data_IF_248224005715
#
_entry.id   IF_248224005715
#
_cell.length_a   1.000
_cell.length_b   1.000
_cell.length_c   1.000
_cell.angle_alpha   90.00
_cell.angle_beta   90.00
_cell.angle_gamma   90.00
#
_symmetry.space_group_name_H-M   'P 1'
#
loop_
_entity.id
_entity.type
_entity.pdbx_description
1 polymer ?
#
# COMPACT_ATOMS: atom_id res chain seq x y z
N UNK A 1 11.55 3.04 -2.77
CA UNK A 1 12.75 2.00 -2.76
C UNK A 1 14.32 2.81 -2.57
N UNK A 2 15.02 1.60 -2.09
CA UNK A 2 16.32 1.82 -2.33
C UNK A 2 16.99 1.92 -3.83
N UNK A 3 17.18 2.59 -4.18
CA UNK A 3 17.85 3.47 -5.20
C UNK A 3 19.32 3.09 -5.54
N UNK A 4 19.59 2.61 -6.68
CA UNK A 4 21.60 2.04 -7.30
C UNK A 4 21.69 3.55 -7.31
N UNK A 5 23.18 3.64 -6.73
CA UNK A 5 23.66 5.05 -7.34
C UNK A 5 23.77 5.33 -8.55
N UNK A 6 24.35 4.75 -9.37
CA UNK A 6 24.43 4.34 -10.42
C UNK A 6 23.00 4.30 -11.54
N UNK A 7 21.69 4.05 -11.11
CA UNK A 7 20.70 4.04 -11.96
C UNK A 7 19.87 5.63 -12.17
N UNK A 8 19.54 5.32 -13.13
CA UNK A 8 18.12 6.34 -13.43
C UNK A 8 16.83 6.10 -13.26
N UNK A 9 16.15 5.50 -12.09
CA UNK A 9 14.34 5.21 -12.25
C UNK A 9 13.34 6.75 -12.31
N UNK A 10 13.04 6.90 -13.12
CA UNK A 10 12.04 7.60 -13.55
C UNK A 10 10.80 6.77 -13.02
N UNK A 11 9.53 7.66 -12.20
CA UNK A 11 8.56 6.93 -11.72
C UNK A 11 7.39 7.91 -12.29
N UNK A 12 6.40 7.01 -12.59
CA UNK A 12 5.01 7.70 -13.38
C UNK A 12 3.85 7.48 -12.26
N UNK A 13 4.04 7.84 -11.60
CA UNK A 13 2.60 6.34 -10.64
C UNK A 13 1.30 7.32 -10.77
N UNK A 14 1.02 8.32 -11.64
CA UNK A 14 -0.42 8.21 -11.65
C UNK A 14 -0.67 7.98 -13.14
N UNK A 15 0.44 7.39 -13.67
CA UNK A 15 -0.08 7.72 -15.33
C UNK A 15 -0.44 5.65 -15.89
N UNK A 16 -1.19 5.89 -16.17
CA UNK A 16 -2.48 4.79 -16.29
C UNK A 16 -2.30 4.36 -17.94
N UNK A 17 -2.11 5.37 -18.82
CA UNK A 17 -1.91 5.17 -19.89
C UNK A 17 -0.71 4.90 -20.83
N UNK A 18 -0.04 3.51 -20.84
CA UNK A 18 1.18 3.19 -21.38
C UNK A 18 1.58 3.91 -22.87
N UNK A 19 0.73 4.44 -23.63
CA UNK A 19 1.79 5.23 -24.87
C UNK A 19 2.34 7.11 -23.91
N UNK A 20 1.08 7.08 -23.21
CA UNK A 20 1.62 8.26 -22.54
C UNK A 20 2.96 8.29 -21.80
N UNK A 21 3.01 7.41 -20.70
CA UNK A 21 3.98 6.82 -19.94
C UNK A 21 5.32 6.67 -20.79
N UNK A 22 5.37 6.11 -21.89
CA UNK A 22 6.68 5.98 -22.83
C UNK A 22 6.87 7.49 -23.19
N UNK A 23 6.19 7.86 -23.46
CA UNK A 23 6.54 9.36 -24.07
C UNK A 23 7.56 10.28 -23.39
N UNK A 24 6.62 10.41 -22.10
CA UNK A 24 7.25 10.80 -21.14
C UNK A 24 8.84 10.44 -20.43
N UNK A 25 8.90 9.14 -20.75
CA UNK A 25 9.78 8.55 -20.29
C UNK A 25 10.54 8.78 -21.33
N UNK A 26 10.77 8.90 -22.72
CA UNK A 26 11.70 8.61 -23.69
C UNK A 26 12.11 10.65 -23.65
N UNK A 27 11.14 11.49 -23.57
CA UNK A 27 11.26 12.66 -23.66
C UNK A 27 12.42 13.03 -22.33
N UNK A 28 11.92 12.08 -21.11
CA UNK A 28 13.09 12.55 -20.09
C UNK A 28 14.43 11.82 -20.10
N UNK A 29 14.68 10.52 -21.44
CA UNK A 29 15.76 9.85 -21.06
C UNK A 29 16.32 10.81 -22.15
N UNK A 30 15.64 11.07 -22.92
CA UNK A 30 16.41 12.18 -24.06
C UNK A 30 17.32 13.38 -23.20
N UNK A 31 16.25 13.95 -22.16
CA UNK A 31 17.61 15.27 -21.03
C UNK A 31 18.52 14.06 -20.38
N UNK A 32 19.02 12.74 -20.69
CA UNK A 32 19.81 12.27 -19.78
C UNK A 32 21.46 12.28 -20.40
N UNK A 33 21.23 12.24 -21.76
CA UNK A 33 22.26 12.58 -22.50
C UNK A 33 22.12 11.47 -23.56
N UNK A 34 23.57 11.33 -24.08
CA UNK A 34 23.36 10.14 -25.21
C UNK A 34 23.36 8.74 -24.76
N UNK A 35 22.26 8.42 -25.20
CA UNK A 35 22.20 6.61 -25.16
C UNK A 35 23.04 5.84 -25.86
N UNK A 36 23.78 5.31 -24.58
CA UNK A 36 24.95 4.26 -25.17
C UNK A 36 23.96 2.98 -25.87
N UNK A 37 25.25 2.63 -27.03
CA UNK A 37 24.70 1.31 -27.65
C UNK A 37 24.71 0.34 -26.51
N UNK A 38 23.60 -0.74 -27.05
CA UNK A 38 23.18 -1.88 -26.23
C UNK A 38 25.28 -3.15 -26.10
N UNK A 39 25.18 -3.83 -25.06
CA UNK A 39 26.64 -4.65 -25.62
C UNK A 39 26.31 -5.34 -26.54
N UNK A 40 27.33 -5.77 -27.29
CA UNK A 40 27.05 -6.72 -29.03
C UNK A 40 28.27 -7.91 -28.45
N UNK A 41 27.76 -9.35 -28.86
CA UNK A 41 28.93 -10.17 -28.72
C UNK A 41 28.21 -10.70 -27.28
N UNK A 42 28.58 -12.70 -27.46
CA UNK A 42 28.56 -12.97 -25.97
C UNK A 42 29.30 -12.66 -25.17
N UNK A 43 30.34 -12.07 -25.08
CA UNK A 43 31.21 -11.63 -23.92
C UNK A 43 30.91 -10.75 -23.45
N UNK A 44 30.95 -9.34 -24.11
CA UNK A 44 30.12 -7.90 -23.60
C UNK A 44 29.17 -8.11 -22.75
N UNK A 45 28.29 -8.99 -23.28
CA UNK A 45 27.33 -8.96 -22.12
C UNK A 45 27.01 -9.57 -21.02
N UNK A 46 28.45 -11.08 -21.15
CA UNK A 46 28.27 -11.50 -19.84
C UNK A 46 29.23 -10.53 -18.69
N UNK A 47 30.27 -10.21 -19.23
CA UNK A 47 30.86 -9.02 -18.58
C UNK A 47 29.94 -8.15 -18.53
N UNK A 48 29.36 -7.22 -18.82
CA UNK A 48 28.43 -6.45 -18.17
C UNK A 48 27.37 -6.84 -17.05
N UNK A 49 26.41 -7.91 -17.52
CA UNK A 49 25.57 -8.81 -16.47
C UNK A 49 26.40 -8.90 -14.84
N UNK A 50 27.85 -9.40 -15.09
CA UNK A 50 28.68 -9.36 -13.98
C UNK A 50 29.37 -8.11 -13.29
N UNK A 51 29.35 -7.43 -14.43
CA UNK A 51 29.76 -6.04 -13.41
C UNK A 51 28.29 -5.18 -13.26
N UNK A 52 27.33 -5.36 -13.13
CA UNK A 52 26.14 -4.98 -12.63
C UNK A 52 25.94 -5.90 -11.38
N UNK A 53 25.69 -7.38 -11.28
CA UNK A 53 25.78 -8.14 -10.12
C UNK A 53 26.49 -7.43 -9.55
N UNK A 54 27.93 -7.32 -9.63
CA UNK A 54 28.58 -6.95 -8.71
C UNK A 54 29.00 -5.28 -7.77
N UNK A 55 27.95 -4.48 -9.00
CA UNK A 55 27.64 -3.45 -8.14
C UNK A 55 26.62 -3.59 -7.22
N UNK A 56 25.47 -4.11 -7.89
CA UNK A 56 24.06 -4.72 -6.84
C UNK A 56 24.82 -5.39 -5.54
N UNK A 57 25.27 -6.31 -5.59
CA UNK A 57 26.12 -7.16 -4.56
C UNK A 57 26.97 -6.38 -3.30
N UNK A 58 27.92 -5.28 -4.05
CA UNK A 58 28.62 -4.22 -3.20
C UNK A 58 27.53 -3.45 -2.48
N UNK A 59 26.54 -2.72 -3.09
CA UNK A 59 25.56 -1.79 -2.92
C UNK A 59 24.44 -2.60 -1.61
N UNK A 60 24.27 -3.75 -2.00
CA UNK A 60 23.29 -4.62 -0.87
C UNK A 60 24.35 -4.68 0.79
N UNK A 61 25.89 -5.28 0.23
CA UNK A 61 27.17 -5.14 1.99
C UNK A 61 26.95 -3.79 2.55
N UNK A 62 27.14 -2.83 0.99
CA UNK A 62 27.03 -1.47 2.07
C UNK A 62 25.89 -1.09 2.71
N UNK A 63 24.71 -1.34 2.21
CA UNK A 63 23.74 -1.21 2.79
C UNK A 63 23.21 -2.12 4.27
N UNK A 64 23.87 -3.13 4.19
CA UNK A 64 23.89 -3.93 5.49
C UNK A 64 22.76 -5.00 5.58
N UNK A 65 22.63 -4.87 4.21
CA UNK A 65 21.45 -6.07 3.57
C UNK A 65 22.20 -7.56 3.64
N UNK A 66 23.43 -7.37 2.87
CA UNK A 66 23.77 -8.87 3.36
C UNK A 66 24.90 -8.98 4.08
N UNK A 67 25.58 -9.85 4.56
CA UNK A 67 26.20 -10.30 5.21
C UNK A 67 27.30 -11.45 4.75
N UNK A 68 28.76 -11.43 4.48
CA UNK A 68 30.10 -12.50 3.98
C UNK A 68 29.68 -13.89 4.89
N UNK A 69 29.46 -15.29 4.55
CA UNK A 69 29.51 -16.06 5.32
C UNK A 69 31.11 -16.12 5.36
N UNK A 70 31.43 -16.62 6.65
CA UNK A 70 33.11 -17.48 7.26
C UNK A 70 33.02 -18.54 6.16
N UNK A 71 34.07 -18.22 5.13
CA UNK A 71 34.88 -18.79 4.36
C UNK A 71 34.34 -18.30 3.01
N UNK A 72 33.65 -17.19 2.52
CA UNK A 72 34.11 -16.26 1.68
C UNK A 72 33.80 -16.47 0.09
N UNK A 73 32.62 -17.49 0.19
CA UNK A 73 32.14 -18.04 -0.97
C UNK A 73 30.81 -17.75 -1.06
N UNK A 74 30.27 -17.38 0.00
CA UNK A 74 28.42 -16.59 0.01
C UNK A 74 28.49 -16.00 1.02
N UNK A 75 27.37 -15.30 0.56
CA UNK A 75 26.68 -14.14 1.44
C UNK A 75 24.68 -14.80 2.27
N UNK A 76 24.83 -14.22 3.42
CA UNK A 76 23.78 -14.68 3.89
C UNK A 76 22.92 -13.00 3.88
N UNK A 77 21.36 -13.34 3.87
CA UNK A 77 20.86 -11.94 4.08
C UNK A 77 20.48 -11.81 6.06
N UNK A 78 20.65 -10.70 6.02
CA UNK A 78 20.69 -10.15 7.68
C UNK A 78 19.11 -9.87 7.65
N UNK A 79 18.77 -10.03 9.19
CA UNK A 79 17.39 -9.33 9.88
C UNK A 79 16.92 -7.73 9.74
N UNK A 80 18.05 -7.08 9.04
CA UNK A 80 17.66 -5.48 8.21
C UNK A 80 16.64 -5.56 7.35
N UNK A 81 15.98 -6.53 6.56
CA UNK A 81 15.15 -6.68 5.17
C UNK A 81 14.37 -6.98 5.75
N UNK A 82 14.48 -7.85 6.81
CA UNK A 82 12.90 -8.22 7.75
C UNK A 82 12.40 -7.51 8.54
N UNK A 83 13.04 -7.06 9.37
CA UNK A 83 13.04 -5.65 10.26
C UNK A 83 12.66 -4.36 8.83
N UNK A 84 12.97 -4.38 8.02
CA UNK A 84 12.31 -3.01 7.32
C UNK A 84 10.96 -3.55 6.59
N UNK A 85 10.80 -4.34 6.28
CA UNK A 85 9.21 -5.01 6.08
C UNK A 85 8.38 -4.80 6.66
N UNK A 86 8.59 -5.16 8.64
CA UNK A 86 7.98 -4.80 9.70
C UNK A 86 7.89 -3.56 9.51
N UNK A 87 8.65 -2.46 9.53
CA UNK A 87 8.32 -1.30 9.66
C UNK A 87 7.68 -0.50 8.75
N UNK A 88 8.02 -1.30 7.40
CA UNK A 88 7.37 -0.32 6.59
C UNK A 88 5.63 -0.88 6.48
N UNK A 89 5.41 -1.91 6.87
CA UNK A 89 4.40 -2.26 7.18
C UNK A 89 3.38 -1.72 8.00
N UNK A 90 4.05 -1.17 9.46
CA UNK A 90 3.09 -0.39 10.30
C UNK A 90 3.87 0.96 9.87
N UNK A 91 4.55 2.09 9.08
CA UNK A 91 4.59 2.81 8.91
C UNK A 91 3.58 3.26 7.76
N UNK A 92 2.77 4.89 8.01
CA UNK A 92 1.76 5.10 7.20
C UNK A 92 2.17 5.77 5.65
N UNK A 93 3.49 6.00 6.02
CA UNK A 93 4.21 7.16 5.16
C UNK A 93 4.92 5.93 3.94
N UNK A 94 5.03 4.46 4.25
CA UNK A 94 6.42 4.12 3.16
C UNK A 94 5.86 3.76 1.85
N UNK A 95 4.57 4.00 1.54
CA UNK A 95 4.23 3.95 0.32
C UNK A 95 3.93 5.50 -0.22
N UNK A 96 4.10 5.54 -1.64
CA UNK A 96 3.80 7.23 -2.01
C UNK A 96 2.44 7.01 -2.59
N UNK A 97 1.66 7.68 -1.76
CA UNK A 97 0.12 8.00 -1.81
C UNK A 97 0.12 9.24 -2.69
N UNK A 98 -0.71 9.50 -3.42
CA UNK A 98 -1.17 10.59 -3.92
C UNK A 98 -2.38 12.06 -2.83
N UNK A 99 -1.34 13.30 -2.59
CA UNK A 99 -2.60 13.35 -1.64
C UNK A 99 -3.46 13.49 -1.94
N UNK A 100 -4.72 14.53 -2.97
CA UNK A 100 -5.50 13.91 -3.21
C UNK A 100 -6.59 12.80 -2.95
N UNK A 101 -6.00 11.74 -3.13
CA UNK A 101 -6.38 10.13 -2.84
C UNK A 101 -5.95 9.63 -1.47
N UNK A 102 -5.28 10.67 -1.03
CA UNK A 102 -5.15 10.44 0.98
C UNK A 102 -6.41 11.15 1.65
N UNK A 103 -6.15 12.48 1.23
CA UNK A 103 -7.50 12.78 1.56
C UNK A 103 -9.09 12.30 1.57
N UNK A 104 -9.25 12.06 0.02
CA UNK A 104 -10.57 11.25 -0.08
C UNK A 104 -10.85 10.20 0.49
N UNK A 105 -9.49 9.37 0.95
CA UNK A 105 -9.66 8.25 1.58
C UNK A 105 -9.78 8.58 2.93
N UNK A 106 -9.11 9.51 3.38
CA UNK A 106 -9.46 9.87 5.13
C UNK A 106 -11.29 10.38 5.24
N UNK A 107 -11.77 11.16 4.29
CA UNK A 107 -12.24 11.47 4.69
C UNK A 107 -13.49 10.56 4.73
N UNK A 108 -13.92 9.45 3.71
CA UNK A 108 -14.21 8.27 3.71
C UNK A 108 -14.53 7.65 4.33
N UNK A 109 -13.06 7.05 5.04
CA UNK A 109 -12.72 6.46 6.11
C UNK A 109 -13.21 6.72 7.63
N UNK A 110 -12.78 7.96 7.53
CA UNK A 110 -14.21 8.79 8.97
C UNK A 110 -14.89 8.54 9.26
N UNK A 111 -15.62 9.60 7.80
CA UNK A 111 -17.11 9.66 7.51
C UNK A 111 -18.47 8.42 7.81
N UNK A 112 -17.90 7.83 7.20
CA UNK A 112 -19.10 6.14 6.91
C UNK A 112 -19.34 5.69 8.53
N UNK A 113 -17.91 5.62 9.03
CA UNK A 113 -18.25 5.01 10.39
C UNK A 113 -19.17 5.91 11.46
N UNK A 114 -18.84 7.11 11.59
CA UNK A 114 -19.15 8.00 12.26
C UNK A 114 -20.70 8.01 11.96
N UNK A 115 -21.23 8.09 10.80
CA UNK A 115 -22.53 8.40 10.82
C UNK A 115 -22.81 6.86 10.76
N UNK A 116 -22.64 6.16 10.75
CA UNK A 116 -23.07 4.31 10.93
C UNK A 116 -23.21 3.99 12.77
N UNK A 117 -22.11 4.98 13.83
CA UNK A 117 -22.07 5.00 15.05
C UNK A 117 -23.49 5.99 15.25
N UNK A 118 -23.11 7.46 14.82
CA UNK A 118 -23.60 8.42 15.69
C UNK A 118 -25.19 8.83 15.14
N UNK A 119 -25.82 8.03 13.63
CA UNK A 119 -26.94 8.16 13.11
C UNK A 119 -27.64 7.04 13.20
N UNK A 120 -27.28 6.08 12.39
CA UNK A 120 -27.98 4.79 11.88
C UNK A 120 -28.00 3.98 12.67
N UNK A 121 -26.92 3.49 13.44
CA UNK A 121 -27.17 2.43 14.79
C UNK A 121 -28.26 2.84 15.73
N UNK A 122 -28.18 4.09 16.23
CA UNK A 122 -28.81 4.68 17.25
C UNK A 122 -30.28 4.58 16.77
N UNK A 123 -30.68 5.10 15.56
CA UNK A 123 -32.17 5.29 14.78
C UNK A 123 -32.64 3.75 14.75
N UNK A 124 -31.89 2.52 14.32
CA UNK A 124 -32.35 1.46 13.81
C UNK A 124 -32.64 0.99 15.52
N UNK A 125 -31.78 0.96 16.63
CA UNK A 125 -32.34 0.58 18.00
C UNK A 125 -33.21 1.00 18.45
N UNK A 126 -33.53 2.66 18.03
CA UNK A 126 -34.84 3.33 18.91
C UNK A 126 -36.31 2.70 17.77
N UNK A 127 -35.71 2.40 16.66
CA UNK A 127 -37.02 1.94 15.77
C UNK A 127 -37.38 0.66 16.12
N UNK A 128 -36.61 -0.36 16.55
CA UNK A 128 -37.29 -1.69 17.01
C UNK A 128 -37.34 -1.89 18.72
N UNK A 129 -36.94 -0.81 19.77
CA UNK A 129 -36.66 -0.77 21.33
C UNK A 129 -37.29 -2.22 21.42
N UNK A 130 -38.60 -2.94 21.12
CA UNK A 130 -38.77 -4.17 21.91
C UNK A 130 -38.10 -4.93 21.19
N UNK A 131 -37.67 -5.18 20.54
CA UNK A 131 -37.17 -6.56 19.27
C UNK A 131 -35.71 -6.96 20.01
N UNK A 132 -35.74 -8.12 20.80
CA UNK A 132 -34.05 -8.61 20.67
C UNK A 132 -33.07 -8.43 19.46
N UNK A 133 -33.72 -8.35 18.28
CA UNK A 133 -32.72 -7.79 17.23
C UNK A 133 -32.33 -6.75 17.29
N UNK A 134 -33.11 -5.19 18.11
CA UNK A 134 -32.61 -4.09 17.62
C UNK A 134 -30.63 -4.02 17.57
N UNK A 135 -29.91 -4.90 18.94
CA UNK A 135 -28.75 -4.80 19.08
C UNK A 135 -28.15 -5.51 17.89
N UNK A 136 -28.50 -6.36 17.32
CA UNK A 136 -27.83 -7.08 16.63
C UNK A 136 -27.60 -6.29 15.32
N UNK A 137 -29.02 -5.35 15.19
CA UNK A 137 -29.06 -5.11 13.81
C UNK A 137 -28.27 -3.36 13.79
N UNK A 138 -28.59 -3.38 15.22
CA UNK A 138 -27.01 -1.81 15.51
C UNK A 138 -25.64 -2.05 14.80
N UNK A 139 -25.10 -3.34 15.42
CA UNK A 139 -24.09 -3.78 15.45
C UNK A 139 -23.89 -4.23 13.81
N UNK A 140 -24.65 -4.91 13.01
CA UNK A 140 -24.16 -5.15 11.67
C UNK A 140 -24.03 -4.22 10.80
N UNK A 141 -24.78 -3.26 11.33
CA UNK A 141 -24.98 -1.55 10.64
C UNK A 141 -23.65 -1.06 10.73
N UNK A 142 -22.98 -1.15 11.67
CA UNK A 142 -21.55 -0.31 12.10
C UNK A 142 -20.26 -1.27 11.50
N UNK A 143 -20.67 -2.75 11.35
CA UNK A 143 -19.79 -3.46 10.72
C UNK A 143 -20.04 -3.15 9.32
N UNK A 144 -21.26 -2.81 8.51
CA UNK A 144 -21.24 -2.92 7.34
C UNK A 144 -20.96 -1.08 6.64
N UNK A 145 -20.80 -0.41 7.58
CA UNK A 145 -19.88 0.86 7.50
C UNK A 145 -18.69 1.14 7.33
N UNK A 146 -18.13 0.04 8.37
CA UNK A 146 -16.75 -0.14 8.64
C UNK A 146 -16.42 -1.22 7.55
N UNK A 147 -16.83 -1.81 6.79
CA UNK A 147 -16.81 -2.50 5.89
C UNK A 147 -16.69 -1.88 4.84
N UNK A 148 -18.08 -1.21 4.41
CA UNK A 148 -17.85 -0.26 2.97
C UNK A 148 -16.78 1.05 2.89
N UNK A 149 -16.27 1.59 4.28
CA UNK A 149 -15.78 2.67 3.90
C UNK A 149 -14.20 1.49 3.60
N UNK A 150 -14.03 0.25 3.81
CA UNK A 150 -12.64 -0.26 3.89
C UNK A 150 -12.64 -0.38 2.33
N UNK A 151 -13.91 -0.90 1.49
CA UNK A 151 -13.95 -1.23 0.10
C UNK A 151 -13.70 -0.39 -0.86
N UNK A 152 -14.43 1.06 -0.57
CA UNK A 152 -14.75 2.50 -1.02
C UNK A 152 -13.06 2.82 -1.27
N UNK A 153 -12.22 2.85 0.03
CA UNK A 153 -10.66 2.93 0.35
C UNK A 153 -9.65 2.61 -0.99
N UNK A 154 -9.92 0.96 -1.11
CA UNK A 154 -9.55 -0.01 -1.88
C UNK A 154 -9.65 0.25 -3.12
N UNK A 155 -11.12 1.10 -3.85
CA UNK A 155 -11.28 1.43 -4.98
C UNK A 155 -10.39 2.81 -5.37
N UNK A 156 -10.73 3.24 -4.28
CA UNK A 156 -10.28 5.19 -5.02
C UNK A 156 -8.79 5.44 -4.36
N UNK A 157 -8.50 4.01 -3.38
CA UNK A 157 -7.00 4.88 -3.27
C UNK A 157 -5.91 3.82 -4.07
N UNK A 158 -4.48 3.68 -3.75
CA UNK A 158 -3.88 2.86 -3.99
C UNK A 158 -3.67 2.10 -2.67
N UNK A 159 -2.43 1.04 -3.15
CA UNK A 159 -2.37 0.26 -1.81
C UNK A 159 -2.15 1.11 -0.43
N UNK A 160 -2.60 1.13 0.86
CA UNK A 160 -2.47 1.80 1.79
C UNK A 160 -2.00 0.99 2.62
N UNK A 161 -1.33 1.29 3.72
CA UNK A 161 -0.35 0.41 4.90
C UNK A 161 -2.40 0.27 5.76
N UNK A 162 -1.64 -0.71 6.91
CA UNK A 162 -2.69 -1.12 7.72
C UNK A 162 -3.16 -0.51 8.90
N UNK A 163 -1.37 0.16 9.43
CA UNK A 163 -1.48 1.18 10.20
C UNK A 163 -2.53 2.94 9.88
N UNK A 164 -2.36 3.09 8.21
CA UNK A 164 -2.94 4.01 8.12
C UNK A 164 -4.96 3.58 7.87
N UNK A 165 -5.02 2.41 7.73
CA UNK A 165 -6.55 2.53 7.82
C UNK A 165 -6.68 2.57 9.20
N UNK A 166 -5.85 1.84 10.16
CA UNK A 166 -6.51 1.88 11.19
C UNK A 166 -6.81 3.33 11.74
N UNK A 167 -5.83 4.09 11.62
CA UNK A 167 -6.02 5.80 12.05
C UNK A 167 -6.86 6.49 11.64
N UNK A 168 -7.19 6.32 9.90
CA UNK A 168 -8.28 6.76 9.37
C UNK A 168 -9.42 6.16 9.88
N UNK A 169 -9.75 5.29 10.57
CA UNK A 169 -11.00 4.82 10.84
C UNK A 169 -11.09 4.57 12.37
N UNK A 170 -10.01 4.57 13.12
CA UNK A 170 -10.51 4.53 14.62
C UNK A 170 -10.58 6.02 15.43
N UNK A 171 -9.03 6.75 14.79
CA UNK A 171 -9.21 8.21 15.65
C UNK A 171 -10.31 8.81 15.37
N UNK A 172 -11.28 8.88 14.34
CA UNK A 172 -12.18 9.96 14.22
C UNK A 172 -13.43 9.34 14.78
N UNK A 173 -13.22 7.91 15.04
CA UNK A 173 -14.60 7.26 15.66
C UNK A 173 -14.59 6.93 16.97
N UNK A 174 -13.34 7.22 17.63
CA UNK A 174 -13.26 7.27 19.36
C UNK A 174 -13.07 8.34 20.23
N UNK A 175 -12.68 9.84 18.92
CA UNK A 175 -12.11 11.09 19.40
C UNK A 175 -14.32 11.35 19.55
N UNK A 176 -14.84 11.19 18.37
CA UNK A 176 -16.12 11.87 18.59
C UNK A 176 -17.26 10.88 18.78
N UNK A 177 -17.30 9.75 19.02
CA UNK A 177 -18.20 8.78 19.24
C UNK A 177 -18.65 8.32 20.48
N UNK A 178 -16.76 8.41 21.10
CA UNK A 178 -16.36 7.55 21.97
C UNK A 178 -16.23 6.14 22.11
N UNK A 179 -15.85 5.66 23.49
CA UNK A 179 -15.76 4.35 23.07
C UNK A 179 -16.86 3.26 22.94
N UNK A 180 -17.07 2.78 21.52
CA UNK A 180 -18.16 2.24 21.04
C UNK A 180 -17.75 0.74 21.94
N UNK A 181 -19.04 -0.04 21.81
CA UNK A 181 -18.86 -1.29 22.80
C UNK A 181 -18.60 -2.14 22.03
N UNK A 182 -17.42 -3.27 22.11
CA UNK A 182 -16.88 -4.65 21.27
C UNK A 182 -15.56 -4.77 21.45
N UNK A 183 -15.46 -5.63 21.80
CA UNK A 183 -13.80 -6.56 21.85
C UNK A 183 -12.92 -6.15 20.72
N UNK A 184 -13.78 -6.23 19.32
CA UNK A 184 -13.60 -6.47 17.78
C UNK A 184 -13.24 -4.80 17.56
N UNK A 185 -11.79 -4.59 16.96
CA UNK A 185 -11.67 -3.25 16.70
C UNK A 185 -12.40 -3.38 15.12
N UNK A 186 -13.27 -2.71 15.37
CA UNK A 186 -14.10 -2.87 13.67
C UNK A 186 -12.93 -1.70 12.20
N UNK A 187 -11.84 -1.25 12.95
CA UNK A 187 -10.91 -1.05 11.89
C UNK A 187 -10.05 -2.05 11.43
N UNK A 188 -10.39 -3.29 12.18
CA UNK A 188 -9.64 -4.61 11.30
C UNK A 188 -10.83 -4.75 9.88
N UNK A 189 -12.06 -4.88 10.46
CA UNK A 189 -12.85 -4.94 9.53
C UNK A 189 -12.37 -4.37 8.23
N UNK A 190 -13.26 -3.05 8.30
CA UNK A 190 -12.12 -2.24 7.15
C UNK A 190 -10.65 -2.56 6.33
N UNK A 191 -10.03 -2.69 7.21
CA UNK A 191 -8.73 -3.34 6.91
C UNK A 191 -8.80 -4.74 5.87
N UNK A 192 -9.54 -5.66 6.65
CA UNK A 192 -9.88 -6.80 6.12
C UNK A 192 -11.06 -6.71 4.30
N UNK A 193 -11.89 -5.93 4.51
CA UNK A 193 -12.57 -5.17 3.04
C UNK A 193 -11.69 -4.76 2.23
N UNK A 194 -11.29 -4.14 2.50
CA UNK A 194 -9.77 -3.26 1.57
C UNK A 194 -9.00 -3.97 1.30
N UNK A 195 -8.42 -5.27 2.00
CA UNK A 195 -7.62 -6.29 1.10
C UNK A 195 -8.37 -7.21 0.39
N UNK A 196 -9.56 -7.18 0.46
CA UNK A 196 -10.27 -8.12 -0.07
C UNK A 196 -10.54 -7.53 -1.42
N UNK A 197 -11.17 -6.53 -1.55
CA UNK A 197 -11.42 -5.84 -2.78
C UNK A 197 -10.36 -5.03 -3.88
N UNK A 198 -9.23 -4.84 -2.65
CA UNK A 198 -7.62 -4.48 -3.22
C UNK A 198 -7.24 -5.83 -3.92
N UNK A 199 -7.14 -6.80 -3.48
CA UNK A 199 -6.94 -8.21 -4.29
C UNK A 199 -7.60 -8.11 -5.72
N UNK A 200 -8.85 -8.21 -5.41
CA UNK A 200 -9.75 -7.92 -6.66
C UNK A 200 -9.66 -7.04 -7.82
N UNK A 201 -9.25 -5.58 -7.40
CA UNK A 201 -9.07 -4.96 -8.10
C UNK A 201 -7.88 -5.32 -8.88
N UNK A 202 -6.47 -5.60 -8.05
CA UNK A 202 -5.07 -5.81 -8.90
C UNK A 202 -5.49 -7.03 -9.24
N UNK A 203 -6.05 -8.11 -9.09
CA UNK A 203 -5.91 -9.47 -10.14
C UNK A 203 -7.15 -8.93 -11.51
N UNK A 204 -7.89 -7.99 -11.90
CA UNK A 204 -8.46 -7.47 -12.84
C UNK A 204 -7.58 -6.73 -13.57
N UNK A 205 -7.01 -6.06 -12.92
CA UNK A 205 -5.84 -4.91 -13.86
C UNK A 205 -4.90 -6.20 -14.41
N UNK A 206 -4.32 -7.07 -14.19
CA UNK A 206 -3.43 -8.45 -14.77
C UNK A 206 -4.76 -8.87 -15.71
N UNK A 207 -5.55 -8.73 -15.97
CA UNK A 207 -6.51 -9.70 -17.03
C UNK A 207 -6.59 -8.85 -18.51
N UNK A 208 -6.76 -7.38 -18.02
CA UNK A 208 -6.89 -6.46 -18.68
C UNK A 208 -5.56 -6.35 -19.90
N UNK A 209 -4.24 -6.61 -19.46
CA UNK A 209 -3.54 -6.44 -20.07
C UNK A 209 -2.75 -7.52 -20.46
N UNK A 210 -3.53 -8.69 -20.71
CA UNK A 210 -3.36 -9.86 -21.64
C UNK A 210 -4.24 -9.50 -22.92
#
# INVERSE_FOLDING_TARGET
>A
MDRLPHQIMQEFPNLTDLATLKRKHDSRAGQLGTPLPPPHGREAIFSELQSEHARFCAYQLSRGILRPVSGGSSFEITNKVANRGIINFFSPFSKRVALPQTLLSALIGAFLPLIGILKIAPFLHASAANSPLAFQASVLTITACYALAGALMALIGGPQSYVWMMLVTYVPTHLLAGWTFGWIPYSCIAHFARHCVGQVKARRGLVLQT
#
